data_IF_101645457219
#
_entry.id   IF_101645457219
#
_cell.length_a   1.000
_cell.length_b   1.000
_cell.length_c   1.000
_cell.angle_alpha   90.00
_cell.angle_beta   90.00
_cell.angle_gamma   90.00
#
_symmetry.space_group_name_H-M   'P 1'
#
loop_
_entity.id
_entity.type
_entity.pdbx_description
1 polymer ?
#
# COMPACT_ATOMS: atom_id res chain seq x y z
N UNK A 1 4.42 1.82 -13.21
CA UNK A 1 4.23 3.02 -14.14
C UNK A 1 4.68 2.66 -15.61
N UNK A 2 3.63 3.97 -16.07
CA UNK A 2 4.15 3.73 -17.76
C UNK A 2 4.85 5.12 -17.83
N UNK A 3 4.49 5.92 -19.13
CA UNK A 3 4.99 6.98 -19.98
C UNK A 3 4.60 7.07 -21.00
N UNK A 4 4.27 8.15 -21.23
CA UNK A 4 3.91 8.57 -22.74
C UNK A 4 4.02 10.08 -22.92
N UNK A 5 4.36 10.56 -23.95
CA UNK A 5 4.31 12.08 -24.43
C UNK A 5 3.28 12.29 -24.26
N UNK A 6 2.03 11.58 -24.45
CA UNK A 6 0.49 12.55 -24.80
C UNK A 6 0.10 11.58 -23.61
N UNK A 7 -1.25 12.30 -23.32
CA UNK A 7 -1.70 12.12 -22.38
C UNK A 7 -2.71 11.12 -22.71
N UNK A 8 -2.98 11.06 -23.94
CA UNK A 8 -4.03 9.76 -24.74
C UNK A 8 -2.68 8.36 -24.86
N UNK A 9 -1.35 8.57 -24.85
CA UNK A 9 -0.89 7.67 -24.92
C UNK A 9 -0.24 7.57 -26.43
N UNK A 10 0.43 6.66 -27.25
CA UNK A 10 0.45 4.97 -26.16
C UNK A 10 1.19 5.23 -25.06
N UNK A 11 0.66 4.59 -24.00
CA UNK A 11 1.68 4.13 -22.64
C UNK A 11 2.51 2.54 -22.39
N UNK A 12 3.70 3.43 -22.73
CA UNK A 12 4.96 2.18 -22.19
C UNK A 12 5.30 2.09 -20.86
N UNK A 13 4.91 0.65 -20.87
CA UNK A 13 5.74 -0.35 -19.28
C UNK A 13 6.92 0.47 -19.27
N UNK A 14 7.16 1.18 -18.17
CA UNK A 14 8.40 1.19 -17.52
C UNK A 14 8.62 0.26 -16.65
N UNK A 15 8.08 0.16 -15.38
CA UNK A 15 8.57 -0.52 -14.19
C UNK A 15 7.27 -0.60 -12.93
N UNK A 16 7.66 -1.34 -12.19
CA UNK A 16 6.86 -1.61 -11.15
C UNK A 16 7.52 -0.76 -9.83
N UNK A 17 6.78 0.11 -9.33
CA UNK A 17 7.41 0.68 -8.29
C UNK A 17 7.31 0.25 -6.78
N UNK A 18 6.73 -0.60 -6.28
CA UNK A 18 6.68 -0.99 -5.14
C UNK A 18 6.11 -2.34 -5.35
N UNK A 19 7.08 -3.21 -4.98
CA UNK A 19 6.61 -4.67 -5.56
C UNK A 19 6.37 -5.17 -4.38
N UNK A 20 5.82 -6.60 -4.39
CA UNK A 20 5.48 -7.13 -2.87
C UNK A 20 6.55 -7.45 -2.39
N UNK A 21 6.76 -7.10 -0.77
CA UNK A 21 8.06 -7.07 0.17
C UNK A 21 7.53 -8.46 1.08
N UNK A 22 6.58 -9.26 1.15
CA UNK A 22 6.44 -10.27 1.94
C UNK A 22 5.77 -9.77 3.34
N UNK A 23 5.42 -11.18 3.81
CA UNK A 23 4.18 -10.73 5.13
C UNK A 23 5.07 -10.01 6.56
N UNK A 24 6.81 -9.89 6.39
CA UNK A 24 7.23 -9.10 7.10
C UNK A 24 6.74 -7.94 7.22
N UNK A 25 6.13 -7.27 6.24
CA UNK A 25 6.22 -5.51 5.77
C UNK A 25 4.17 -5.43 6.38
N UNK A 26 4.04 -4.16 7.01
CA UNK A 26 2.58 -4.01 7.04
C UNK A 26 1.65 -3.70 5.66
N UNK A 27 2.40 -3.51 4.81
CA UNK A 27 2.35 -3.50 3.50
C UNK A 27 2.50 -4.72 2.31
N UNK A 28 3.13 -5.69 3.00
CA UNK A 28 3.95 -6.14 2.35
C UNK A 28 3.46 -7.68 1.27
N UNK A 29 1.91 -7.46 0.78
CA UNK A 29 1.06 -8.12 0.89
C UNK A 29 0.20 -7.64 -0.62
N UNK A 30 0.17 -6.37 -0.40
CA UNK A 30 -0.26 -5.28 -1.10
C UNK A 30 0.32 -3.56 -1.41
N UNK A 31 0.31 -3.54 -2.28
CA UNK A 31 0.07 -1.95 -3.11
C UNK A 31 -0.49 -1.17 -3.66
N UNK A 32 -2.07 -0.45 -3.49
CA UNK A 32 -3.04 -0.39 -4.35
C UNK A 32 -3.29 1.38 -3.84
N UNK A 33 -4.29 2.04 -5.10
CA UNK A 33 -4.69 2.72 -5.04
C UNK A 33 -3.54 3.85 -5.05
N UNK A 34 -2.19 4.39 -6.03
CA UNK A 34 -1.34 4.81 -6.19
C UNK A 34 -1.93 6.57 -6.49
N UNK A 35 -1.56 7.33 -5.43
CA UNK A 35 -1.69 8.67 -5.78
C UNK A 35 -0.08 9.47 -5.49
N UNK A 36 0.88 9.87 -7.01
CA UNK A 36 1.81 11.13 -6.53
C UNK A 36 1.42 12.52 -6.42
N UNK A 37 1.99 13.10 -5.64
CA UNK A 37 2.00 14.29 -5.31
C UNK A 37 3.32 14.96 -5.64
N UNK A 38 3.46 16.11 -6.22
CA UNK A 38 4.69 16.95 -5.73
C UNK A 38 4.55 18.06 -4.58
N UNK A 39 5.76 17.69 -3.80
CA UNK A 39 6.04 18.29 -2.51
C UNK A 39 7.25 19.04 -2.83
N UNK A 40 7.41 20.38 -2.78
CA UNK A 40 8.54 21.20 -2.80
C UNK A 40 9.29 20.44 -4.18
N UNK A 41 10.99 20.00 -4.19
CA UNK A 41 11.32 19.22 -4.84
C UNK A 41 11.51 17.71 -4.97
N UNK A 42 10.35 17.02 -4.09
CA UNK A 42 10.18 15.69 -4.01
C UNK A 42 8.62 15.69 -4.58
N UNK A 43 8.57 14.18 -5.01
CA UNK A 43 7.46 13.69 -5.13
C UNK A 43 6.85 12.28 -4.04
N UNK A 44 5.80 12.34 -3.21
CA UNK A 44 4.97 11.82 -2.47
C UNK A 44 4.45 10.79 -3.28
N UNK A 45 4.86 9.50 -2.97
CA UNK A 45 3.29 8.72 -3.06
C UNK A 45 2.46 8.01 -2.41
N UNK A 46 1.39 8.22 -2.20
CA UNK A 46 0.50 7.76 -1.68
C UNK A 46 0.16 6.42 -2.00
N UNK A 47 -0.36 5.58 -0.85
CA UNK A 47 -0.78 3.60 -1.64
C UNK A 47 -1.65 3.44 -0.32
N UNK A 48 -2.57 3.03 -0.56
CA UNK A 48 -3.12 1.49 0.41
C UNK A 48 -2.05 0.41 0.36
N UNK A 49 -1.78 0.58 1.42
CA UNK A 49 -0.97 -1.09 2.27
C UNK A 49 -1.76 -2.03 2.75
N UNK A 50 -1.83 -3.18 3.01
CA UNK A 50 -1.50 -4.44 3.66
C UNK A 50 -0.78 -5.38 3.61
N UNK A 51 -1.19 -5.98 4.98
CA UNK A 51 -0.15 -7.70 4.83
C UNK A 51 -1.28 -8.54 5.76
N UNK A 52 -0.60 -9.91 5.57
CA UNK A 52 -1.43 -10.84 6.04
C UNK A 52 -0.61 -12.14 6.14
N UNK A 53 -0.64 -13.41 7.43
CA UNK A 53 -0.18 -14.37 7.56
C UNK A 53 -0.51 -15.39 6.84
N UNK A 54 1.02 -16.09 6.20
CA UNK A 54 1.03 -17.09 5.43
C UNK A 54 0.64 -17.17 3.64
N UNK A 55 0.75 -18.15 3.29
CA UNK A 55 1.42 -18.27 1.70
C UNK A 55 0.19 -17.55 0.79
N UNK A 56 0.90 -16.77 -0.18
CA UNK A 56 -0.11 -15.91 -1.06
C UNK A 56 -0.91 -17.04 -1.59
N UNK A 57 -2.48 -16.79 -1.95
CA UNK A 57 -2.93 -17.80 -2.53
C UNK A 57 -2.93 -17.71 -3.82
N UNK A 58 -3.51 -19.33 -4.04
CA UNK A 58 -3.43 -19.72 -5.36
C UNK A 58 -3.93 -20.86 -5.93
N UNK A 59 -4.05 -21.74 -7.19
CA UNK A 59 -5.04 -22.56 -7.25
C UNK A 59 -4.65 -23.82 -6.65
N UNK A 60 -3.37 -24.13 -5.99
CA UNK A 60 -2.96 -24.95 -4.41
C UNK A 60 -3.61 -24.29 -3.28
N UNK A 61 -4.05 -23.44 -3.07
CA UNK A 61 -4.53 -23.16 -1.45
C UNK A 61 -5.77 -21.42 -1.83
N UNK A 62 -7.00 -21.99 -2.95
CA UNK A 62 -7.49 -20.96 -2.57
C UNK A 62 -8.21 -20.35 -1.62
N UNK A 63 -8.92 -19.06 -2.01
CA UNK A 63 -9.38 -18.42 -0.46
C UNK A 63 -11.06 -19.33 -0.48
N UNK A 64 -11.13 -19.07 0.96
CA UNK A 64 -12.71 -19.29 0.87
C UNK A 64 -13.57 -18.13 0.86
N UNK A 65 -14.15 -18.08 -0.49
CA UNK A 65 -14.91 -17.11 -0.61
C UNK A 65 -16.79 -17.21 0.09
N UNK A 66 -16.65 -17.92 0.62
CA UNK A 66 -17.92 -18.00 1.56
C UNK A 66 -18.16 -16.82 2.55
N UNK A 67 -19.10 -16.13 2.01
CA UNK A 67 -19.31 -14.86 3.03
C UNK A 67 -19.29 -13.61 2.27
N UNK A 68 -18.37 -13.71 1.50
CA UNK A 68 -17.81 -12.63 0.69
C UNK A 68 -18.95 -11.69 -0.11
N UNK A 69 -20.07 -12.58 -0.33
CA UNK A 69 -21.65 -11.29 -0.67
C UNK A 69 -22.13 -11.02 -0.01
N UNK A 70 -21.97 -9.72 -0.01
CA UNK A 70 -22.36 -8.29 0.32
C UNK A 70 -23.86 -8.52 1.41
N UNK A 71 -24.17 -9.59 2.15
CA UNK A 71 -25.09 -9.71 3.09
C UNK A 71 -24.86 -8.40 4.36
N UNK A 72 -24.02 -8.31 4.21
CA UNK A 72 -23.90 -7.12 5.45
C UNK A 72 -23.81 -7.89 7.06
N UNK A 73 -23.82 -8.56 7.07
CA UNK A 73 -24.46 -10.21 8.15
C UNK A 73 -22.57 -10.43 8.64
N UNK A 74 -23.03 -9.94 10.06
CA UNK A 74 -21.77 -10.12 11.18
C UNK A 74 -21.46 -12.04 11.07
N UNK A 75 -22.54 -12.82 10.89
CA UNK A 75 -22.26 -13.84 11.05
C UNK A 75 -21.51 -14.63 10.05
N UNK A 76 -22.07 -13.75 9.18
CA UNK A 76 -20.61 -14.25 7.46
C UNK A 76 -19.62 -13.94 7.62
N UNK A 77 -19.45 -12.51 8.15
CA UNK A 77 -17.97 -12.10 8.16
C UNK A 77 -17.21 -13.47 9.41
N UNK A 78 -17.86 -14.41 10.02
CA UNK A 78 -17.07 -15.07 10.53
C UNK A 78 -16.57 -16.19 10.14
N UNK A 79 -17.36 -16.60 9.14
CA UNK A 79 -16.90 -17.75 7.57
C UNK A 79 -15.71 -17.43 6.45
N UNK A 80 -15.21 -16.18 6.82
CA UNK A 80 -14.39 -15.66 5.86
C UNK A 80 -13.01 -16.05 6.19
N UNK A 81 -12.14 -16.80 5.26
CA UNK A 81 -10.52 -17.17 5.29
C UNK A 81 -10.13 -16.54 6.12
N UNK A 82 -9.28 -16.68 7.38
CA UNK A 82 -8.42 -15.62 7.96
C UNK A 82 -7.22 -14.56 7.32
N UNK A 83 -7.07 -15.14 6.33
CA UNK A 83 -6.17 -14.03 5.18
C UNK A 83 -7.30 -12.88 4.79
N UNK A 84 -8.22 -13.13 4.39
CA UNK A 84 -9.27 -12.28 4.25
C UNK A 84 -9.64 -10.94 5.34
N UNK A 85 -9.83 -11.86 6.45
CA UNK A 85 -9.78 -11.16 7.12
C UNK A 85 -8.93 -10.18 8.54
N UNK A 86 -7.76 -11.09 7.78
CA UNK A 86 -6.75 -10.03 8.14
C UNK A 86 -5.81 -9.22 7.84
N UNK A 87 -5.99 -9.70 6.16
CA UNK A 87 -5.83 -7.96 5.00
C UNK A 87 -6.35 -6.93 4.97
N UNK A 88 -8.51 -7.28 5.23
CA UNK A 88 -9.10 -6.14 5.56
C UNK A 88 -8.63 -5.30 6.99
N UNK A 89 -7.96 -6.02 8.22
CA UNK A 89 -8.05 -5.24 9.39
C UNK A 89 -7.05 -4.28 9.30
N UNK A 90 -5.81 -4.73 8.53
CA UNK A 90 -4.93 -4.26 8.45
C UNK A 90 -4.08 -3.29 7.11
N UNK A 91 -5.38 -3.04 6.67
CA UNK A 91 -5.32 -2.02 5.39
C UNK A 91 -5.11 -0.83 6.02
N UNK A 92 -3.87 -0.03 5.55
CA UNK A 92 -3.92 1.69 5.96
C UNK A 92 -3.18 2.07 5.10
N UNK A 93 -3.07 3.41 5.17
CA UNK A 93 -2.28 4.24 4.00
C UNK A 93 -0.98 4.87 4.47
N UNK A 94 -0.30 4.62 3.41
CA UNK A 94 1.63 4.51 2.93
C UNK A 94 1.97 5.87 2.35
N UNK A 95 3.40 5.84 2.76
CA UNK A 95 3.99 7.21 1.40
C UNK A 95 5.48 6.50 1.31
N UNK A 96 5.32 6.23 0.00
CA UNK A 96 7.04 6.22 -0.52
C UNK A 96 7.27 8.31 -1.03
N UNK A 97 8.47 7.85 -0.80
CA UNK A 97 9.07 9.44 -1.58
C UNK A 97 10.25 9.15 -2.18
N UNK A 98 10.40 10.06 -3.39
CA UNK A 98 11.65 10.27 -4.47
C UNK A 98 12.08 11.75 -4.52
N UNK A 99 12.93 11.50 -4.71
CA UNK A 99 13.44 13.37 -5.77
C UNK A 99 13.19 13.52 -7.07
N UNK A 100 12.79 12.06 -8.06
CA UNK A 100 12.42 11.95 -9.33
C UNK A 100 11.46 11.27 -9.51
N UNK A 101 10.52 11.50 -10.35
CA UNK A 101 9.00 10.42 -10.94
C UNK A 101 9.72 9.02 -10.92
N UNK A 102 10.66 8.89 -11.27
CA UNK A 102 11.31 7.36 -12.00
C UNK A 102 11.93 6.86 -10.76
N UNK A 103 12.17 7.21 -10.27
CA UNK A 103 12.61 7.01 -8.20
C UNK A 103 14.00 7.15 -8.19
N UNK A 104 14.82 6.51 -7.36
CA UNK A 104 14.29 5.33 -6.32
C UNK A 104 13.58 5.90 -5.54
N UNK A 105 12.32 5.16 -5.57
CA UNK A 105 10.76 5.57 -4.11
C UNK A 105 11.57 4.73 -2.92
N UNK A 106 11.30 5.70 -2.02
CA UNK A 106 11.61 4.89 -0.63
C UNK A 106 10.56 4.93 -0.04
N UNK A 107 9.53 3.71 0.73
CA UNK A 107 9.00 3.48 1.77
C UNK A 107 9.10 4.11 2.99
N UNK A 108 8.15 4.65 3.68
CA UNK A 108 8.08 4.66 4.93
C UNK A 108 7.70 3.31 5.79
N UNK A 109 8.80 2.87 6.72
CA UNK A 109 8.54 1.31 7.61
C UNK A 109 7.28 1.48 8.22
N UNK A 110 6.74 2.46 8.48
CA UNK A 110 5.08 2.52 9.12
C UNK A 110 4.10 3.17 8.74
N UNK A 111 2.71 3.03 8.43
CA UNK A 111 1.89 3.90 7.69
C UNK A 111 1.46 5.26 7.96
N UNK A 112 1.37 6.32 7.33
CA UNK A 112 1.34 7.73 7.95
C UNK A 112 0.07 8.09 9.08
N UNK A 113 -0.75 7.51 8.78
CA UNK A 113 -1.97 7.88 9.85
C UNK A 113 -1.47 6.26 10.85
N UNK A 114 -1.69 6.70 12.28
CA UNK A 114 -1.86 5.78 13.12
C UNK A 114 -3.46 5.88 13.80
N UNK A 115 -3.83 4.33 13.71
CA UNK A 115 -4.88 4.69 15.32
C UNK A 115 -4.34 4.86 16.13
N UNK A 116 -3.65 5.69 16.84
CA UNK A 116 -3.66 6.06 18.29
C UNK A 116 -4.61 5.63 19.66
N UNK A 117 -5.03 4.64 20.15
CA UNK A 117 -5.27 4.88 21.30
C UNK A 117 -3.87 4.88 22.34
N UNK A 118 -3.88 6.19 22.86
CA UNK A 118 -2.42 6.46 23.69
C UNK A 118 -1.44 6.56 23.08
N UNK A 119 -0.93 7.56 22.47
CA UNK A 119 0.50 8.53 22.65
C UNK A 119 0.71 9.78 22.09
N UNK A 120 0.27 10.81 22.23
CA UNK A 120 0.83 12.02 21.80
C UNK A 120 2.32 12.27 20.83
N UNK A 121 2.71 11.31 20.04
CA UNK A 121 3.66 11.64 19.48
C UNK A 121 3.73 11.88 18.03
N UNK A 122 4.55 13.57 17.62
CA UNK A 122 4.54 13.45 15.92
C UNK A 122 5.18 12.56 15.15
N UNK A 123 5.00 12.35 14.11
CA UNK A 123 4.87 11.74 12.73
C UNK A 123 6.62 12.54 12.43
N UNK A 124 7.57 12.31 12.86
CA UNK A 124 8.97 12.83 12.21
C UNK A 124 9.12 12.19 11.10
N UNK A 125 9.25 12.87 10.09
CA UNK A 125 9.56 12.63 8.41
C UNK A 125 10.76 12.62 8.48
N UNK A 126 11.65 12.07 7.16
CA UNK A 126 12.98 12.03 7.86
C UNK A 126 13.71 13.77 7.05
N UNK A 127 14.86 14.06 7.89
CA UNK A 127 14.64 15.51 7.29
C UNK A 127 15.23 16.04 5.96
N UNK A 128 14.30 17.06 5.69
CA UNK A 128 14.48 17.35 4.71
C UNK A 128 15.69 18.37 4.15
N UNK A 129 16.51 17.98 3.50
CA UNK A 129 17.55 18.19 3.04
C UNK A 129 17.46 20.10 2.56
N UNK A 130 18.44 20.89 2.93
CA UNK A 130 18.28 22.25 2.38
C UNK A 130 18.29 22.47 0.88
N UNK A 131 17.96 23.12 0.21
CA UNK A 131 18.53 23.15 -1.44
C UNK A 131 19.93 24.36 -1.73
N UNK A 132 20.31 23.76 -1.84
CA UNK A 132 21.54 24.92 -2.84
C UNK A 132 21.55 25.60 -3.82
#
# INVERSE_FOLDING_TARGET
>A
MAVADRPTGPYQFDRVILPARGENYWDGRMTHNPAVIRFGDQYLLYYTGTTYTGPTPGTSNPLSTMGMRGSGDPAQMQRLDPRVVEAHRNQRIGVAVASRLEGPWTRLDRPVLRASFLAAGWIELPPILPHA
#
